data_IF_250629532396
#
_entry.id   IF_250629532396
#
_cell.length_a   1.000
_cell.length_b   1.000
_cell.length_c   1.000
_cell.angle_alpha   90.00
_cell.angle_beta   90.00
_cell.angle_gamma   90.00
#
_symmetry.space_group_name_H-M   'P 1'
#
loop_
_entity.id
_entity.type
_entity.pdbx_description
1 polymer ?
#
# COMPACT_ATOMS: atom_id res chain seq x y z
N UNK A 1 -4.13 27.92 6.88
CA UNK A 1 -3.13 27.29 5.54
C UNK A 1 -1.94 26.98 5.47
N UNK A 2 -1.77 25.64 5.82
CA UNK A 2 -0.21 25.34 5.39
C UNK A 2 -0.31 23.76 5.26
N UNK A 3 -0.62 23.54 4.00
CA UNK A 3 -0.59 22.28 3.40
C UNK A 3 0.91 22.02 3.50
N UNK A 4 1.33 20.67 4.51
CA UNK A 4 2.17 20.13 4.49
C UNK A 4 2.38 19.22 2.94
N UNK A 5 2.97 19.46 2.20
CA UNK A 5 3.04 18.94 0.67
C UNK A 5 4.09 18.60 0.61
N UNK A 6 5.01 17.83 1.72
CA UNK A 6 6.35 16.94 1.86
C UNK A 6 6.36 15.74 1.60
N UNK A 7 6.31 15.21 0.70
CA UNK A 7 6.53 13.86 0.54
C UNK A 7 6.51 12.97 -0.48
N UNK A 8 6.60 13.78 -1.85
CA UNK A 8 5.76 13.10 -2.85
C UNK A 8 7.32 13.04 -3.82
N UNK A 9 8.31 13.71 -4.19
CA UNK A 9 9.61 13.61 -5.27
C UNK A 9 10.55 12.73 -4.94
N UNK A 10 9.98 11.64 -4.00
CA UNK A 10 11.08 10.53 -3.55
C UNK A 10 10.69 9.09 -3.74
N UNK A 11 9.32 8.38 -4.27
CA UNK A 11 9.48 7.48 -4.95
C UNK A 11 10.23 7.90 -6.28
N UNK A 12 11.46 6.98 -6.44
CA UNK A 12 11.88 6.68 -7.36
C UNK A 12 13.13 7.50 -7.52
N UNK A 13 14.45 8.39 -6.46
CA UNK A 13 14.98 8.71 -6.62
C UNK A 13 16.99 8.04 -6.33
N UNK A 14 16.15 6.65 -5.77
CA UNK A 14 17.40 5.98 -5.50
C UNK A 14 17.61 4.51 -6.84
N UNK A 15 16.56 4.23 -7.48
CA UNK A 15 16.65 3.15 -7.83
C UNK A 15 15.42 2.68 -9.06
N UNK A 16 15.11 3.66 -10.19
CA UNK A 16 14.30 3.58 -10.74
C UNK A 16 13.98 2.36 -11.21
N UNK A 17 14.88 1.44 -11.83
CA UNK A 17 14.63 0.55 -12.44
C UNK A 17 13.91 -0.77 -11.27
N UNK A 18 13.42 -0.54 -10.10
CA UNK A 18 13.08 -1.20 -9.13
C UNK A 18 11.67 -1.08 -9.40
N UNK A 19 11.06 -0.05 -10.13
CA UNK A 19 9.58 0.26 -10.41
C UNK A 19 8.71 -0.58 -10.51
N UNK A 20 8.86 -1.45 -11.52
CA UNK A 20 8.03 -2.16 -12.46
C UNK A 20 8.07 -3.40 -11.17
N UNK A 21 8.99 -4.03 -10.87
CA UNK A 21 9.13 -5.05 -9.74
C UNK A 21 8.16 -4.68 -8.52
N UNK A 22 8.05 -3.28 -7.68
CA UNK A 22 7.17 -2.97 -6.91
C UNK A 22 6.06 -2.80 -7.44
N UNK A 23 5.68 -2.28 -8.55
CA UNK A 23 4.19 -2.52 -9.45
C UNK A 23 3.75 -4.25 -9.31
N UNK A 24 4.27 -4.97 -9.70
CA UNK A 24 4.16 -6.37 -9.82
C UNK A 24 4.10 -6.94 -7.82
N UNK A 25 4.91 -6.55 -7.15
CA UNK A 25 4.70 -6.64 -6.20
C UNK A 25 3.25 -5.60 -5.50
N UNK A 26 3.22 -5.12 -5.24
CA UNK A 26 1.80 -4.41 -5.14
C UNK A 26 0.33 -4.92 -5.96
N UNK A 27 0.71 -5.50 -7.14
CA UNK A 27 -0.32 -6.28 -7.79
C UNK A 27 -0.62 -8.04 -7.66
N UNK A 28 0.18 -8.54 -6.63
CA UNK A 28 0.22 -9.35 -6.15
C UNK A 28 -0.05 -9.36 -4.57
N UNK A 29 0.17 -8.71 -4.15
CA UNK A 29 -0.18 -8.03 -2.25
C UNK A 29 -1.91 -7.60 -2.73
N UNK A 30 -2.11 -6.81 -3.59
CA UNK A 30 -3.28 -6.30 -3.42
C UNK A 30 -4.57 -7.40 -3.96
N UNK A 31 -4.11 -8.71 -5.01
CA UNK A 31 -5.11 -9.90 -5.47
C UNK A 31 -5.36 -10.48 -4.14
N UNK A 32 -4.26 -10.80 -3.02
CA UNK A 32 -4.07 -11.49 -1.86
C UNK A 32 -4.86 -10.60 -0.73
N UNK A 33 -5.50 -9.48 -1.07
CA UNK A 33 -5.66 -8.12 0.32
C UNK A 33 -7.47 -8.57 0.52
N UNK A 34 -7.53 -8.98 1.56
CA UNK A 34 -8.95 -8.52 2.14
C UNK A 34 -9.49 -7.34 2.24
N UNK A 35 -11.04 -7.69 2.71
CA UNK A 35 -11.62 -6.50 3.36
C UNK A 35 -11.91 -6.33 4.72
N UNK A 36 -11.87 -8.03 5.13
CA UNK A 36 -11.59 -7.84 6.81
C UNK A 36 -9.85 -7.44 6.87
N UNK A 37 -9.74 -6.67 8.37
CA UNK A 37 -8.07 -6.38 9.01
C UNK A 37 -7.87 -7.58 9.15
N UNK A 38 -6.66 -7.66 8.94
CA UNK A 38 -5.67 -8.76 9.34
C UNK A 38 -4.38 -8.49 9.79
N UNK A 39 -3.42 -8.88 10.58
CA UNK A 39 -2.46 -9.18 11.32
C UNK A 39 -1.18 -9.72 10.18
N UNK A 40 -1.64 -10.42 9.30
CA UNK A 40 -1.00 -11.28 8.97
C UNK A 40 -1.06 -11.23 7.37
N UNK A 41 -1.99 -10.96 6.98
CA UNK A 41 -2.89 -10.78 5.05
C UNK A 41 -2.68 -9.65 4.70
N UNK A 42 -2.16 -9.02 3.65
CA UNK A 42 -2.98 -7.53 3.15
C UNK A 42 -4.75 -7.53 3.31
N UNK A 43 -4.66 -5.78 3.49
CA UNK A 43 -6.46 -5.97 3.84
C UNK A 43 -6.43 -4.57 3.15
N UNK A 44 -7.18 -4.57 2.65
CA UNK A 44 -7.75 -2.64 2.14
C UNK A 44 -9.01 -2.04 3.24
N UNK A 45 -8.36 -0.87 2.98
CA UNK A 45 -9.33 -0.06 3.90
C UNK A 45 -9.78 1.38 3.38
N UNK A 46 -10.92 2.32 3.79
CA UNK A 46 -11.17 3.32 3.66
C UNK A 46 -10.39 4.26 4.94
N UNK A 47 -9.29 5.22 4.63
CA UNK A 47 -8.68 6.01 5.70
C UNK A 47 -10.03 7.36 5.97
N UNK A 48 -10.12 7.03 7.64
CA UNK A 48 -10.58 7.75 8.37
C UNK A 48 -10.62 9.25 7.90
N UNK A 49 -9.24 10.00 7.59
CA UNK A 49 -9.22 11.30 7.08
C UNK A 49 -9.43 11.57 5.82
N UNK A 50 -8.97 11.00 5.00
CA UNK A 50 -8.74 11.58 3.47
C UNK A 50 -9.84 10.56 2.55
N UNK A 51 -10.66 10.15 2.87
CA UNK A 51 -11.14 8.74 2.23
C UNK A 51 -10.91 8.38 1.07
N UNK A 52 -9.41 8.32 1.41
CA UNK A 52 -8.79 7.07 0.18
C UNK A 52 -8.78 5.80 0.74
N UNK A 53 -9.12 4.59 0.01
CA UNK A 53 -8.69 3.60 0.10
C UNK A 53 -7.13 3.64 -0.03
N UNK A 54 -6.75 2.56 0.82
CA UNK A 54 -5.25 2.22 1.25
C UNK A 54 -5.64 0.67 1.49
N UNK A 55 -4.39 0.45 0.58
CA UNK A 55 -3.79 -1.19 0.80
C UNK A 55 -2.69 -1.09 1.85
N UNK A 56 -3.17 -1.87 3.06
CA UNK A 56 -2.44 -2.08 4.18
C UNK A 56 -1.90 -3.51 3.93
N UNK A 57 -0.07 -3.53 4.16
CA UNK A 57 0.61 -4.52 3.65
C UNK A 57 1.36 -4.96 5.02
N UNK A 58 1.16 -6.18 5.94
CA UNK A 58 1.64 -6.32 7.30
C UNK A 58 3.25 -6.79 6.64
N UNK A 59 4.17 -6.07 7.67
CA UNK A 59 5.55 -6.94 7.08
C UNK A 59 5.85 -7.83 7.49
N UNK A 60 4.88 -9.04 7.80
CA UNK A 60 4.95 -10.31 8.25
C UNK A 60 4.68 -11.15 7.11
N UNK A 61 4.08 -10.52 6.03
CA UNK A 61 3.45 -10.60 4.76
C UNK A 61 4.08 -10.88 3.58
N UNK A 62 5.06 -10.14 3.72
CA UNK A 62 6.68 -9.57 2.80
C UNK A 62 7.99 -10.60 2.79
N UNK A 63 8.12 -11.15 2.05
CA UNK A 63 9.70 -11.36 1.99
C UNK A 63 10.67 -10.47 2.11
N UNK A 64 12.08 -11.05 2.41
CA UNK A 64 13.08 -9.68 2.41
C UNK A 64 13.27 -8.86 1.59
N UNK A 65 13.27 -9.79 0.54
CA UNK A 65 13.11 -9.43 -1.40
C UNK A 65 12.29 -8.31 -1.29
N UNK A 66 11.07 -8.33 -1.01
CA UNK A 66 9.59 -7.44 -1.08
C UNK A 66 9.83 -6.42 -0.29
N UNK A 67 10.70 -6.51 0.72
CA UNK A 67 10.13 -5.07 2.12
C UNK A 67 11.31 -4.11 1.35
N UNK A 68 12.38 -4.89 1.11
CA UNK A 68 13.87 -3.48 0.59
C UNK A 68 13.42 -3.46 -0.85
N UNK A 69 12.78 -3.76 -1.82
CA UNK A 69 12.37 -2.97 -3.15
C UNK A 69 11.30 -2.03 -2.72
N UNK A 70 10.17 -2.48 -1.76
CA UNK A 70 9.28 -1.24 -1.58
C UNK A 70 9.66 -0.16 -0.86
N UNK A 71 10.45 -0.22 -0.02
CA UNK A 71 11.32 0.64 0.93
C UNK A 71 12.33 1.64 -0.49
N UNK A 72 12.66 0.37 -1.15
CA UNK A 72 13.54 1.39 -2.19
C UNK A 72 13.00 2.42 -2.97
N UNK A 73 11.82 2.16 -2.98
CA UNK A 73 10.89 2.98 -4.29
C UNK A 73 10.29 4.09 -3.61
N UNK A 74 10.65 4.22 -2.39
CA UNK A 74 9.76 5.08 -1.42
C UNK A 74 8.30 4.86 -0.27
N UNK A 75 7.89 3.51 -0.28
CA UNK A 75 6.97 2.58 0.53
C UNK A 75 7.74 2.60 1.99
N UNK A 76 7.85 3.77 2.66
CA UNK A 76 8.74 3.52 4.89
C UNK A 76 7.79 2.40 4.75
N UNK A 77 8.03 1.68 6.08
CA UNK A 77 7.41 0.79 7.29
C UNK A 77 6.85 1.67 7.77
N UNK A 78 5.84 1.42 8.18
CA UNK A 78 4.75 2.10 9.55
C UNK A 78 4.45 1.62 10.57
N UNK A 79 4.18 1.74 11.78
CA UNK A 79 3.08 1.47 12.83
C UNK A 79 1.53 1.51 12.24
N UNK A 80 0.75 0.72 12.09
CA UNK A 80 -0.70 0.57 11.86
C UNK A 80 -1.26 -0.10 12.92
N UNK A 81 -2.27 0.67 13.60
CA UNK A 81 -3.60 -0.18 14.24
C UNK A 81 -4.91 -0.57 13.63
N UNK A 82 -4.21 -2.28 14.30
CA UNK A 82 -5.66 -2.96 14.00
C UNK A 82 -6.28 -3.62 14.52
N UNK A 83 -7.38 -3.15 15.50
CA UNK A 83 -8.36 -3.44 16.44
C UNK A 83 -7.46 -3.00 17.44
N UNK A 84 -7.37 -3.62 18.07
CA UNK A 84 -6.25 -3.41 19.59
C UNK A 84 -4.80 -3.63 19.64
N UNK A 85 -4.47 -4.32 18.28
CA UNK A 85 -3.22 -4.90 18.06
C UNK A 85 -2.40 -3.43 17.43
N UNK A 86 -1.17 -3.23 17.06
CA UNK A 86 -0.46 -2.18 17.11
C UNK A 86 0.49 -3.00 15.83
N UNK A 87 0.42 -3.19 14.42
CA UNK A 87 1.77 -3.89 13.32
C UNK A 87 2.49 -2.95 13.21
N UNK A 88 3.60 -3.35 12.18
CA UNK A 88 4.31 -2.67 11.34
C UNK A 88 4.05 -3.09 10.19
N UNK A 89 3.25 -2.47 9.30
CA UNK A 89 2.90 -2.47 8.22
C UNK A 89 3.58 -0.96 6.92
N UNK A 90 3.39 -1.53 5.61
CA UNK A 90 3.43 -0.71 4.03
C UNK A 90 2.14 -0.10 4.10
N UNK A 91 1.54 0.73 4.04
CA UNK A 91 0.55 1.68 3.61
C UNK A 91 0.42 2.53 2.17
N UNK A 92 -0.07 2.02 1.34
CA UNK A 92 -0.14 2.40 -0.16
C UNK A 92 -1.76 2.61 -0.19
N UNK A 93 -1.53 4.75 -0.61
CA UNK A 93 -2.61 4.77 -0.66
C UNK A 93 -3.19 4.76 -2.41
N UNK A 94 -4.26 5.16 -2.55
CA UNK A 94 -5.03 4.40 -4.34
C UNK A 94 -4.84 5.86 -4.98
N UNK A 95 -4.29 7.38 -4.28
CA UNK A 95 -3.56 8.20 -4.77
C UNK A 95 -2.15 7.70 -5.62
N UNK A 96 -1.54 7.24 -4.53
CA UNK A 96 0.05 6.65 -4.56
C UNK A 96 -0.07 5.84 -5.70
N UNK A 97 -0.63 4.80 -5.83
CA UNK A 97 -0.85 3.19 -6.45
C UNK A 97 -1.38 4.08 -7.78
N UNK A 98 -2.28 5.45 -7.80
CA UNK A 98 -2.49 5.52 -9.63
C UNK A 98 -1.62 6.27 -10.03
N UNK A 99 -0.82 7.13 -9.56
CA UNK A 99 0.47 7.73 -9.59
C UNK A 99 1.17 6.75 -10.64
N UNK A 100 1.43 5.49 -10.00
CA UNK A 100 2.68 4.53 -10.04
C UNK A 100 2.07 3.74 -11.48
N UNK A 101 0.79 2.91 -10.92
CA UNK A 101 0.07 1.83 -12.32
C UNK A 101 -1.48 2.67 -12.03
N UNK A 102 -2.28 3.03 -12.81
CA UNK A 102 -3.53 3.13 -12.94
C UNK A 102 -4.53 1.91 -12.91
N UNK A 103 -4.12 1.04 -13.72
CA UNK A 103 -4.65 -0.48 -13.51
C UNK A 103 -4.39 -0.81 -11.57
N UNK A 104 -3.37 -0.35 -10.90
CA UNK A 104 -3.23 -1.02 -9.55
C UNK A 104 -4.27 0.00 -8.53
N UNK A 105 -4.87 1.57 -8.91
CA UNK A 105 -5.73 1.79 -8.27
C UNK A 105 -7.41 1.42 -8.71
N UNK A 106 -7.33 0.81 -9.89
CA UNK A 106 -8.45 0.63 -10.45
C UNK A 106 -8.62 -0.75 -10.07
N UNK A 107 -7.68 -2.20 -9.96
CA UNK A 107 -8.05 -2.85 -9.20
C UNK A 107 -8.20 -2.90 -7.67
N UNK A 108 -7.67 -2.11 -6.60
CA UNK A 108 -7.90 -1.86 -5.74
C UNK A 108 -9.27 -1.64 -5.28
N UNK A 109 -10.32 -0.48 -6.14
CA UNK A 109 -11.57 -0.08 -5.80
C UNK A 109 -12.36 -1.03 -6.38
N UNK A 110 -12.28 -2.13 -7.47
CA UNK A 110 -13.12 -3.06 -7.37
C UNK A 110 -12.91 -4.06 -6.87
N UNK A 111 -11.65 -4.46 -6.13
CA UNK A 111 -11.86 -5.32 -4.72
C UNK A 111 -12.26 -4.84 -3.44
N UNK A 112 -12.24 -3.64 -3.31
CA UNK A 112 -13.41 -2.74 -2.18
C UNK A 112 -14.58 -2.80 -2.45
N UNK A 113 -15.24 -2.81 -3.85
CA UNK A 113 -16.38 -2.53 -3.96
C UNK A 113 -16.94 -3.84 -4.47
N UNK A 114 -16.47 -4.73 -4.68
CA UNK A 114 -16.97 -5.78 -5.77
C UNK A 114 -16.64 -7.39 -4.03
N UNK A 115 -16.11 -7.22 -3.27
CA UNK A 115 -15.93 -8.16 -2.34
C UNK A 115 -16.91 -7.92 -1.50
N UNK A 116 -18.02 -7.43 -1.67
CA UNK A 116 -19.27 -7.18 -0.41
C UNK A 116 -19.59 -8.20 -0.72
N UNK A 117 -19.89 -9.13 0.53
CA UNK A 117 -20.10 -10.53 0.80
C UNK A 117 -20.36 -10.67 2.45
#
# INVERSE_FOLDING_TARGET
MESKNTGFFEISTKYPSLVPLAVEILKVKAKEACITRSNLRPFIRENQKTRELELVIPVTSLSKLEKCVLEAVGFPKRPVRVGDTMIIAIVVGSFELGQLDQELMQMLRTLYYTLTC
#
